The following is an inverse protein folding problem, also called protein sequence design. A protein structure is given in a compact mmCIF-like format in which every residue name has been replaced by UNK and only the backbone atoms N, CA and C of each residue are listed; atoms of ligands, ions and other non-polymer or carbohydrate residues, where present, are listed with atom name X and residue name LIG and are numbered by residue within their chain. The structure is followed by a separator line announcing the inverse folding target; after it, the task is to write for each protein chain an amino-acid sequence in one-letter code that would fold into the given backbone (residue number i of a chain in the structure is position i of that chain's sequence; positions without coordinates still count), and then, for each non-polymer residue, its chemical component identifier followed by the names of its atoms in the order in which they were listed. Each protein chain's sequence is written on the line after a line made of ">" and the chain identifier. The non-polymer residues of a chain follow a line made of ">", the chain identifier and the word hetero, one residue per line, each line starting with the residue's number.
data_IF_955074213283
#
_entry.id   IF_955074213283
#
_cell.length_a   1.000
_cell.length_b   1.000
_cell.length_c   1.000
_cell.angle_alpha   90.00
_cell.angle_beta   90.00
_cell.angle_gamma   90.00
#
_symmetry.space_group_name_H-M   'P 1'
#
loop_
_entity.id
_entity.type
_entity.pdbx_description
1 polymer ?
#
# COMPACT_ATOMS: atom_id res chain seq x y z
N UNK A 1 -25.90 -28.27 7.69
CA UNK A 1 -26.03 -26.57 7.22
C UNK A 1 -24.90 -25.72 8.22
N UNK A 2 -23.73 -25.57 7.51
CA UNK A 2 -22.82 -25.22 8.14
C UNK A 2 -22.56 -23.94 7.60
N UNK A 3 -23.12 -22.81 8.04
CA UNK A 3 -23.01 -21.02 7.54
C UNK A 3 -21.24 -20.97 8.20
N UNK A 4 -20.41 -21.80 7.04
CA UNK A 4 -18.86 -20.38 6.81
C UNK A 4 -19.21 -19.20 6.86
N UNK A 5 -18.96 -18.85 7.99
CA UNK A 5 -18.92 -16.82 7.96
C UNK A 5 -17.45 -17.03 7.78
N UNK A 6 -17.21 -16.98 6.58
CA UNK A 6 -15.74 -15.83 5.96
C UNK A 6 -15.39 -14.63 6.90
N UNK A 7 -14.91 -15.16 7.85
CA UNK A 7 -13.85 -14.20 8.64
C UNK A 7 -13.02 -13.46 7.73
N UNK A 8 -13.18 -12.51 6.97
CA UNK A 8 -12.50 -11.80 6.02
C UNK A 8 -11.31 -11.26 6.89
N UNK A 9 -10.13 -11.71 7.46
CA UNK A 9 -9.16 -11.04 8.18
C UNK A 9 -8.53 -10.23 7.17
N UNK A 10 -9.09 -8.70 8.35
CA UNK A 10 -8.46 -8.13 7.26
C UNK A 10 -6.83 -7.72 7.93
N UNK A 11 -5.64 -8.40 6.84
CA UNK A 11 -4.46 -8.66 6.88
C UNK A 11 -3.78 -7.30 6.86
N UNK A 12 -2.65 -7.22 7.89
CA UNK A 12 -2.67 -5.64 8.08
C UNK A 12 -1.09 -5.55 6.97
N UNK A 13 -1.32 -4.11 6.53
CA UNK A 13 -0.21 -4.07 5.67
C UNK A 13 1.55 -4.45 6.11
N UNK A 14 1.25 -4.80 7.12
CA UNK A 14 2.72 -5.50 7.94
C UNK A 14 2.62 -6.70 7.75
N UNK A 15 1.40 -7.62 7.88
CA UNK A 15 1.62 -9.01 8.05
C UNK A 15 1.66 -9.45 7.28
N UNK A 16 1.34 -8.34 5.51
CA UNK A 16 1.42 -8.74 4.30
C UNK A 16 3.03 -8.86 3.99
N UNK A 17 4.16 -7.41 4.52
CA UNK A 17 4.86 -7.42 4.03
C UNK A 17 6.16 -8.60 4.99
N UNK A 18 5.65 -8.86 6.21
CA UNK A 18 6.56 -10.59 6.69
C UNK A 18 6.10 -11.42 5.84
N UNK A 19 4.78 -12.03 5.77
CA UNK A 19 4.80 -13.14 5.01
C UNK A 19 5.16 -12.90 3.66
N UNK A 20 5.56 -12.11 2.71
CA UNK A 20 6.62 -11.86 1.58
C UNK A 20 7.81 -11.98 1.73
N UNK A 21 8.38 -11.76 3.16
CA UNK A 21 9.64 -11.90 3.56
C UNK A 21 10.01 -13.15 3.50
N UNK A 22 9.62 -13.77 4.06
CA UNK A 22 9.22 -15.48 4.97
C UNK A 22 9.34 -15.91 3.82
N UNK A 23 8.03 -15.91 2.46
CA UNK A 23 8.10 -16.79 1.20
C UNK A 23 9.12 -16.43 0.56
N UNK A 24 9.87 -15.39 0.00
CA UNK A 24 11.08 -14.70 -0.82
C UNK A 24 12.18 -15.72 -0.05
N UNK A 25 12.52 -15.76 1.02
CA UNK A 25 13.61 -16.90 1.90
C UNK A 25 13.30 -18.53 1.76
N UNK A 26 11.96 -18.43 1.37
CA UNK A 26 11.72 -20.08 1.30
C UNK A 26 11.87 -20.65 -0.28
N UNK A 27 11.32 -20.35 -0.89
CA UNK A 27 11.27 -20.06 -1.86
C UNK A 27 12.32 -19.85 -3.30
N UNK A 28 13.26 -18.91 -2.77
CA UNK A 28 14.64 -18.78 -3.93
C UNK A 28 13.69 -18.19 -4.99
N UNK A 29 12.68 -17.64 -4.91
CA UNK A 29 12.12 -17.36 -6.37
C UNK A 29 12.30 -15.84 -6.78
N UNK A 30 12.81 -15.44 -7.37
CA UNK A 30 12.64 -14.23 -7.82
C UNK A 30 11.86 -13.97 -9.10
N UNK A 31 10.69 -13.75 -8.99
CA UNK A 31 9.70 -13.71 -9.89
C UNK A 31 9.15 -12.61 -10.25
N UNK A 32 9.35 -11.67 -11.41
CA UNK A 32 8.94 -10.38 -12.00
C UNK A 32 7.89 -10.49 -12.69
N UNK A 33 7.15 -9.56 -12.03
CA UNK A 33 5.65 -9.34 -12.25
C UNK A 33 6.00 -7.89 -13.30
N UNK A 34 5.36 -8.13 -13.83
CA UNK A 34 5.59 -6.93 -15.32
C UNK A 34 3.70 -6.41 -14.84
N UNK A 35 3.96 -5.20 -14.19
CA UNK A 35 2.97 -4.55 -14.01
C UNK A 35 2.92 -3.00 -15.07
N UNK A 36 1.95 -3.41 -16.18
CA UNK A 36 1.88 -2.51 -17.22
C UNK A 36 0.92 -1.19 -16.54
N UNK A 37 0.74 0.00 -16.14
CA UNK A 37 -0.06 0.70 -15.86
C UNK A 37 -0.69 1.48 -16.98
N UNK A 38 -2.22 1.34 -16.74
CA UNK A 38 -3.17 1.97 -17.75
C UNK A 38 -3.83 2.55 -17.43
N UNK A 39 -4.01 4.07 -17.10
CA UNK A 39 -5.08 5.28 -16.58
C UNK A 39 -6.05 5.05 -17.51
N UNK A 40 -6.88 3.68 -16.47
CA UNK A 40 -8.33 3.30 -16.75
C UNK A 40 -9.18 3.66 -15.68
N UNK A 41 -10.24 4.02 -15.79
CA UNK A 41 -11.31 3.89 -14.90
C UNK A 41 -11.19 2.88 -14.28
N UNK A 42 -11.73 2.73 -12.40
CA UNK A 42 -11.57 1.17 -12.25
C UNK A 42 -12.95 1.71 -11.23
N UNK A 43 -13.52 0.28 -11.12
CA UNK A 43 -14.63 -0.01 -10.31
C UNK A 43 -14.11 -0.93 -9.49
N UNK A 44 -14.92 -0.06 -7.79
CA UNK A 44 -14.20 -0.84 -7.00
C UNK A 44 -15.34 -1.90 -6.66
N UNK A 45 -15.83 -3.01 -5.99
CA UNK A 45 -16.82 -3.73 -5.87
C UNK A 45 -16.59 -4.08 -3.95
N UNK A 46 -17.86 -3.85 -3.15
CA UNK A 46 -17.01 -3.44 -2.00
C UNK A 46 -18.84 -3.81 -0.99
N UNK A 47 -18.65 -3.93 0.38
CA UNK A 47 -19.50 -4.70 0.58
C UNK A 47 -21.04 -3.55 1.05
N UNK A 48 -21.76 -3.59 1.20
CA UNK A 48 -22.80 -2.35 1.13
C UNK A 48 -22.60 -1.40 2.56
N UNK A 49 -22.20 -2.55 3.75
CA UNK A 49 -22.11 -1.60 4.65
C UNK A 49 -20.91 -0.44 4.59
N UNK A 50 -19.56 -0.86 3.49
CA UNK A 50 -18.52 -0.46 3.20
C UNK A 50 -19.04 1.24 2.72
N UNK A 51 -20.15 0.86 1.47
CA UNK A 51 -20.50 1.72 1.04
C UNK A 51 -21.15 2.67 1.90
N UNK A 52 -22.01 1.90 2.24
CA UNK A 52 -23.16 3.59 3.59
C UNK A 52 -22.42 3.62 4.68
N UNK A 53 -21.36 3.69 5.12
CA UNK A 53 -20.30 4.54 5.82
C UNK A 53 -19.70 5.10 4.97
N UNK A 54 -18.80 5.25 4.09
CA UNK A 54 -18.44 5.70 2.88
C UNK A 54 -19.46 7.46 3.14
N UNK A 55 -20.72 7.21 2.60
CA UNK A 55 -21.76 7.78 2.29
C UNK A 55 -22.13 8.69 3.46
N UNK A 56 -22.46 8.11 4.56
CA UNK A 56 -23.06 9.11 6.43
C UNK A 56 -21.40 9.82 6.26
N UNK A 57 -20.00 9.11 6.30
CA UNK A 57 -18.66 10.10 6.61
C UNK A 57 -18.48 11.31 5.38
N UNK A 58 -19.16 10.99 4.26
CA UNK A 58 -18.50 11.98 2.80
C UNK A 58 -19.69 13.30 3.22
N UNK A 59 -21.02 13.35 4.06
CA UNK A 59 -22.13 13.75 4.41
C UNK A 59 -21.64 14.40 5.59
N UNK A 60 -21.13 14.10 6.76
CA UNK A 60 -20.80 14.87 7.37
C UNK A 60 -19.94 15.69 7.45
N UNK A 61 -18.67 15.39 6.54
CA UNK A 61 -17.74 15.95 6.07
C UNK A 61 -17.79 17.25 5.02
N UNK A 62 -19.10 17.69 4.72
CA UNK A 62 -19.81 17.83 3.31
C UNK A 62 -18.90 17.97 2.22
N UNK A 63 -18.68 17.00 1.45
CA UNK A 63 -18.57 16.86 0.58
C UNK A 63 -18.48 15.20 -0.09
N UNK A 64 -18.62 15.06 -1.21
CA UNK A 64 -18.54 13.76 -2.75
C UNK A 64 -17.82 12.75 -1.85
N UNK A 65 -18.55 11.36 -2.16
CA UNK A 65 -18.03 10.31 -1.69
C UNK A 65 -17.07 9.85 -2.58
N UNK A 66 -16.83 10.49 -4.05
CA UNK A 66 -15.63 10.65 -4.80
C UNK A 66 -14.26 11.35 -4.04
N UNK A 67 -14.67 12.87 -3.52
CA UNK A 67 -13.72 13.09 -2.45
C UNK A 67 -13.18 12.72 -1.71
N UNK A 68 -13.80 12.05 -0.87
CA UNK A 68 -13.66 11.68 0.53
C UNK A 68 -12.81 10.28 0.19
N UNK A 69 -12.70 9.67 -1.19
CA UNK A 69 -12.03 8.59 -1.43
C UNK A 69 -10.86 8.62 -2.51
N UNK A 70 -11.30 10.01 -2.76
CA UNK A 70 -9.11 10.49 -3.05
C UNK A 70 -8.51 11.30 -2.13
N UNK A 71 -9.71 11.37 -1.08
CA UNK A 71 -8.73 12.12 0.64
C UNK A 71 -7.90 10.89 1.55
N UNK A 72 -9.07 9.97 1.40
CA UNK A 72 -8.68 8.54 1.82
C UNK A 72 -7.05 8.16 1.05
N UNK A 73 -6.94 8.00 -0.21
CA UNK A 73 -6.02 7.16 -0.76
C UNK A 73 -4.78 8.22 -0.77
N UNK A 74 -4.89 9.68 -0.56
CA UNK A 74 -3.68 10.73 -0.89
C UNK A 74 -3.23 10.38 0.99
N UNK A 75 -3.85 9.97 1.70
CA UNK A 75 -3.64 10.56 3.56
C UNK A 75 -2.76 9.00 3.77
N UNK A 76 -3.69 7.93 3.13
CA UNK A 76 -3.36 6.37 3.83
C UNK A 76 -2.50 5.65 2.96
N UNK A 77 -2.19 6.08 1.74
CA UNK A 77 -1.27 5.22 0.42
C UNK A 77 0.22 5.33 0.24
N UNK A 78 0.80 6.03 1.28
CA UNK A 78 1.83 6.21 2.06
C UNK A 78 2.08 5.22 3.36
N UNK A 79 1.12 5.38 4.09
CA UNK A 79 1.07 4.60 5.48
C UNK A 79 1.06 3.21 5.12
N UNK A 80 0.44 2.62 4.08
CA UNK A 80 0.37 1.20 3.68
C UNK A 80 1.70 0.64 3.11
N UNK A 81 2.48 1.53 2.13
CA UNK A 81 3.15 1.23 1.42
C UNK A 81 4.81 1.22 2.40
N UNK A 82 4.55 2.13 4.03
CA UNK A 82 5.57 2.09 4.51
C UNK A 82 5.55 1.04 5.53
N UNK A 83 4.18 0.35 6.35
CA UNK A 83 4.29 -0.36 6.70
C UNK A 83 4.34 -1.70 6.17
N UNK A 84 4.23 -2.27 5.08
CA UNK A 84 4.52 -3.14 4.29
C UNK A 84 6.15 -3.10 3.76
N UNK A 85 6.42 -2.10 3.50
CA UNK A 85 8.09 -2.55 3.42
C UNK A 85 8.79 -2.03 4.75
N UNK A 86 8.43 -1.53 6.02
CA UNK A 86 8.82 -1.59 7.43
C UNK A 86 8.60 -3.37 7.54
N UNK A 87 8.07 -3.96 7.51
CA UNK A 87 7.91 -5.34 8.26
C UNK A 87 8.42 -6.17 7.09
N UNK A 88 8.43 -5.77 6.02
CA UNK A 88 9.04 -6.69 5.04
C UNK A 88 10.61 -6.75 5.75
N UNK A 89 11.38 -5.54 5.34
CA UNK A 89 12.71 -5.16 5.57
C UNK A 89 13.36 -5.82 6.94
N UNK A 90 11.89 -5.77 8.04
CA UNK A 90 12.65 -6.08 9.51
C UNK A 90 13.10 -7.83 9.59
N UNK A 91 12.79 -8.73 8.32
CA UNK A 91 13.20 -9.79 8.56
C UNK A 91 14.66 -9.85 8.02
N UNK A 92 15.07 -9.23 7.17
CA UNK A 92 16.47 -8.93 7.12
C UNK A 92 17.52 -8.10 7.86
N UNK A 93 18.74 -8.22 8.24
CA UNK A 93 19.52 -6.88 8.83
C UNK A 93 19.99 -6.51 8.45
N UNK A 94 19.99 -5.17 8.84
CA UNK A 94 20.34 -3.83 8.02
C UNK A 94 21.22 -2.78 9.85
N UNK A 95 22.40 -2.00 8.65
CA UNK A 95 22.64 -1.14 9.63
C UNK A 95 22.56 0.22 9.41
N UNK A 96 21.47 0.62 8.74
CA UNK A 96 20.96 1.86 8.84
C UNK A 96 19.60 2.06 9.17
N UNK A 97 18.97 3.39 10.01
CA UNK A 97 17.35 3.43 10.45
C UNK A 97 16.51 2.86 9.79
N UNK A 98 15.32 2.47 9.95
CA UNK A 98 14.31 1.79 9.02
C UNK A 98 13.70 2.82 8.53
N UNK A 99 13.11 3.82 8.83
CA UNK A 99 12.83 5.44 7.81
C UNK A 99 13.70 5.42 6.34
N UNK A 100 15.02 5.11 6.78
CA UNK A 100 15.98 5.22 5.62
C UNK A 100 16.00 3.94 4.71
N UNK A 101 16.04 2.77 5.23
CA UNK A 101 15.85 1.26 4.80
C UNK A 101 14.52 1.70 3.44
N UNK A 102 13.59 1.67 4.67
CA UNK A 102 12.60 2.20 3.64
C UNK A 102 12.27 3.10 2.33
N UNK A 103 13.01 3.82 2.86
CA UNK A 103 12.81 5.06 1.48
C UNK A 103 14.14 4.27 0.29
N UNK A 104 14.74 3.88 1.02
CA UNK A 104 16.13 3.14 -0.48
C UNK A 104 15.55 2.08 -1.08
N UNK A 105 14.69 1.06 -0.30
CA UNK A 105 13.96 0.32 -0.83
C UNK A 105 13.33 0.61 -2.64
N UNK A 106 12.31 1.61 -1.58
CA UNK A 106 10.87 2.06 -2.45
C UNK A 106 11.72 2.85 -3.72
N UNK A 107 13.13 3.59 -3.26
CA UNK A 107 13.32 4.79 -4.60
C UNK A 107 13.96 3.52 -5.47
N UNK A 108 14.75 2.44 -5.02
CA UNK A 108 15.55 1.09 -5.58
C UNK A 108 14.77 0.66 -6.70
N UNK A 109 12.83 0.17 -6.13
CA UNK A 109 12.11 -0.40 -6.25
C UNK A 109 11.70 -0.06 -7.84
N UNK A 110 11.66 1.55 -7.89
CA UNK A 110 10.83 2.18 -8.67
C UNK A 110 11.64 2.91 -9.90
N UNK A 111 13.05 2.80 -8.90
CA UNK A 111 14.32 3.22 -10.63
C UNK A 111 14.23 1.63 -11.48
N UNK A 112 14.53 0.22 -10.60
CA UNK A 112 14.59 -0.61 -11.24
C UNK A 112 13.68 -1.58 -11.88
N UNK A 113 12.51 -1.80 -11.30
CA UNK A 113 11.38 -2.84 -11.69
C UNK A 113 10.21 -1.92 -12.08
N UNK A 114 10.33 -0.59 -12.09
CA UNK A 114 9.34 0.60 -12.61
C UNK A 114 9.63 1.92 -13.61
N UNK A 115 10.66 1.28 -14.47
CA UNK A 115 11.47 2.57 -15.19
C UNK A 115 10.48 3.14 -15.88
N UNK A 116 9.32 2.63 -16.30
CA UNK A 116 8.21 3.31 -17.38
C UNK A 116 7.45 4.50 -16.28
N UNK A 117 7.63 4.01 -15.28
CA UNK A 117 6.15 4.69 -14.03
C UNK A 117 6.10 6.53 -14.56
N UNK A 118 5.26 6.99 -14.14
CA UNK A 118 5.65 8.89 -14.74
C UNK A 118 6.32 9.17 -13.67
N UNK A 119 6.62 10.33 -13.79
CA UNK A 119 7.29 11.32 -12.82
C UNK A 119 7.03 11.45 -11.47
N UNK A 120 5.36 12.04 -11.82
CA UNK A 120 4.50 12.70 -10.78
C UNK A 120 3.95 11.47 -10.11
N UNK A 121 3.69 10.34 -10.47
CA UNK A 121 3.83 8.92 -9.98
C UNK A 121 4.89 8.49 -8.84
N UNK A 122 6.36 8.79 -9.28
CA UNK A 122 7.27 8.60 -8.81
C UNK A 122 7.27 9.24 -7.68
N UNK A 123 7.16 10.94 -7.66
CA UNK A 123 7.06 11.22 -6.69
C UNK A 123 5.99 11.20 -5.62
N UNK A 124 4.93 11.56 -6.23
CA UNK A 124 3.57 10.98 -5.06
C UNK A 124 4.05 9.98 -4.26
N UNK A 125 4.46 9.09 -4.99
CA UNK A 125 4.72 7.60 -3.64
C UNK A 125 6.13 7.76 -2.93
N UNK A 126 6.87 8.53 -3.21
CA UNK A 126 7.95 8.70 -2.51
C UNK A 126 7.98 9.61 -1.37
N UNK A 127 7.46 10.69 -2.12
CA UNK A 127 6.58 11.74 -0.87
C UNK A 127 5.79 11.22 0.02
N UNK A 128 5.01 10.59 -0.32
CA UNK A 128 4.04 9.87 0.70
C UNK A 128 4.56 9.18 1.73
N UNK A 129 5.60 8.09 1.39
CA UNK A 129 5.96 7.49 1.96
C UNK A 129 7.29 8.29 3.21
N UNK A 130 7.94 9.15 2.33
CA UNK A 130 8.80 10.30 3.25
C UNK A 130 8.11 11.07 4.39
N UNK A 131 6.95 11.61 4.07
CA UNK A 131 6.28 12.27 5.04
C UNK A 131 6.10 11.04 6.49
N UNK A 132 5.35 10.08 5.71
CA UNK A 132 5.55 8.94 7.43
C UNK A 132 6.73 8.43 7.79
N UNK A 133 7.63 8.43 7.09
CA UNK A 133 8.85 8.14 7.79
C UNK A 133 9.30 8.84 8.88
N UNK A 134 9.26 10.15 8.04
CA UNK A 134 10.00 11.60 8.93
C UNK A 134 9.19 12.30 9.66
N UNK A 135 7.93 12.77 9.76
CA UNK A 135 7.22 13.47 9.95
C UNK A 135 6.13 12.70 11.06
N UNK A 136 5.99 11.33 12.00
CA UNK A 136 5.23 11.17 12.74
C UNK A 136 5.95 11.85 14.32
#
# INVERSE_FOLDING_TARGET
>A
MQILKGNTMCVSFSDMGHSKAEREIESHESGKTEIETRLKPFTIKTQAHQIEALDIVSEMMEMSRSALVVKLINHYLGQAVYDFLSSYNSVFSHDKPEEVVVLDHIEGLLATKYPDLSPEAKSFIINSVAKIAFEM
#
